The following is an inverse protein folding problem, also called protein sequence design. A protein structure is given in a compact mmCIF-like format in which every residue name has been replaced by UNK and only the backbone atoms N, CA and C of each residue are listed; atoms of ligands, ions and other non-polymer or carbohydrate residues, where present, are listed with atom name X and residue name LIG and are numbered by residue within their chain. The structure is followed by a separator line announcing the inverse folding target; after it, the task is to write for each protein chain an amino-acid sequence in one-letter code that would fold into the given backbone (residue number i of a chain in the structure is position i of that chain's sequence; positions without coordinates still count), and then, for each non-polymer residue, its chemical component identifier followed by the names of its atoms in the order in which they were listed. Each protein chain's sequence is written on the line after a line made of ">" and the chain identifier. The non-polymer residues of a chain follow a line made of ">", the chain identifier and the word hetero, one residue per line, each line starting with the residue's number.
data_IF_584373720194
#
_entry.id   IF_584373720194
#
_cell.length_a   1.000
_cell.length_b   1.000
_cell.length_c   1.000
_cell.angle_alpha   90.00
_cell.angle_beta   90.00
_cell.angle_gamma   90.00
#
_symmetry.space_group_name_H-M   'P 1'
#
loop_
_entity.id
_entity.type
_entity.pdbx_description
1 polymer ?
#
# COMPACT_ATOMS: atom_id res chain seq x y z
N UNK A 1 -9.86 -18.19 3.55
CA UNK A 1 -8.39 -17.80 4.28
C UNK A 1 -8.15 -17.10 3.53
N UNK A 2 -8.02 -15.72 3.97
CA UNK A 2 -7.64 -14.76 3.24
C UNK A 2 -6.05 -14.66 2.42
N UNK A 3 -5.69 -14.46 1.74
CA UNK A 3 -4.51 -14.65 0.89
C UNK A 3 -3.88 -13.32 1.31
N UNK A 4 -2.71 -13.78 1.42
CA UNK A 4 -1.70 -12.73 1.57
C UNK A 4 -0.93 -12.40 -0.06
N UNK A 5 -0.43 -10.60 -0.23
CA UNK A 5 -0.04 -9.77 -1.05
C UNK A 5 0.94 -8.81 -0.68
N UNK A 6 1.96 -9.08 -1.25
CA UNK A 6 3.02 -8.16 -0.74
C UNK A 6 2.61 -6.44 -1.38
N UNK A 7 3.18 -5.73 -0.42
CA UNK A 7 2.38 -4.47 -1.04
C UNK A 7 3.70 -3.04 -1.29
N UNK A 8 4.93 -3.98 -0.70
CA UNK A 8 5.63 -3.02 -1.44
C UNK A 8 6.09 -2.51 -2.81
N UNK A 9 5.83 -3.36 -4.02
CA UNK A 9 5.71 -3.24 -5.04
C UNK A 9 4.63 -1.51 -5.29
N UNK A 10 3.58 -1.78 -4.73
CA UNK A 10 2.51 -0.63 -4.58
C UNK A 10 3.01 0.36 -3.85
N UNK A 11 3.77 0.81 -2.73
CA UNK A 11 3.93 1.58 -2.22
C UNK A 11 5.50 2.11 -2.62
N UNK A 12 6.17 1.31 -3.61
CA UNK A 12 7.20 1.93 -4.50
C UNK A 12 6.90 2.57 -5.72
N UNK A 13 5.50 1.89 -6.31
CA UNK A 13 5.02 2.90 -7.48
C UNK A 13 4.13 4.23 -6.73
N UNK A 14 3.98 3.99 -5.87
CA UNK A 14 3.34 5.22 -5.16
C UNK A 14 4.01 6.32 -4.78
N UNK A 15 5.59 6.18 -4.48
CA UNK A 15 6.74 6.91 -4.12
C UNK A 15 7.19 7.64 -5.45
N UNK A 16 7.01 6.64 -6.69
CA UNK A 16 7.46 7.26 -7.95
C UNK A 16 6.38 8.06 -8.60
N UNK A 17 5.16 7.94 -8.19
CA UNK A 17 4.11 8.67 -9.22
C UNK A 17 3.28 9.70 -8.41
N UNK A 18 3.64 9.54 -6.56
CA UNK A 18 2.41 10.30 -6.09
C UNK A 18 3.93 11.87 -5.80
N UNK A 19 3.34 12.87 -4.84
CA UNK A 19 4.31 13.92 -4.39
C UNK A 19 4.74 13.66 -3.41
N UNK A 20 5.67 14.70 -2.90
CA UNK A 20 6.32 14.45 -1.80
C UNK A 20 5.38 13.75 -0.43
N UNK A 21 5.77 13.09 0.55
CA UNK A 21 4.86 12.70 1.91
C UNK A 21 3.34 11.90 1.31
N UNK A 22 3.49 11.25 -0.19
CA UNK A 22 2.59 10.45 -0.53
C UNK A 22 1.90 9.14 0.60
N UNK A 23 3.38 8.56 0.66
CA UNK A 23 3.38 7.58 1.76
C UNK A 23 2.51 7.89 3.10
N UNK A 24 3.01 8.85 3.60
CA UNK A 24 2.28 9.19 4.87
C UNK A 24 1.16 9.33 5.17
N UNK A 25 0.66 10.44 3.68
CA UNK A 25 -0.99 10.16 3.27
C UNK A 25 -1.56 8.81 3.11
N UNK A 26 -1.29 8.20 2.42
CA UNK A 26 -1.80 6.72 2.26
C UNK A 26 -1.78 6.33 3.41
N UNK A 27 -1.14 6.26 4.59
CA UNK A 27 -0.66 5.17 6.33
C UNK A 27 -1.84 6.06 6.81
N UNK A 28 -1.65 7.62 6.73
CA UNK A 28 -3.13 8.32 7.74
C UNK A 28 -4.27 7.94 7.32
N UNK A 29 -4.38 7.80 5.73
CA UNK A 29 -5.87 7.34 5.48
C UNK A 29 -6.05 6.48 5.30
N UNK A 30 -5.53 5.33 5.70
CA UNK A 30 -5.48 3.58 6.07
C UNK A 30 -5.12 2.94 7.53
N UNK A 31 -4.94 4.32 8.46
CA UNK A 31 -4.84 4.13 10.07
C UNK A 31 -6.27 2.96 10.11
N UNK A 32 -7.12 3.45 10.40
CA UNK A 32 -8.29 2.85 11.20
C UNK A 32 -8.38 1.19 10.19
N UNK A 33 -8.11 1.10 8.96
CA UNK A 33 -8.05 -0.55 8.61
C UNK A 33 -7.17 -1.11 8.96
N UNK A 34 -5.82 -0.40 9.24
CA UNK A 34 -4.82 -1.22 9.77
C UNK A 34 -5.00 -1.59 11.03
N UNK A 35 -5.48 -0.99 11.70
CA UNK A 35 -5.60 -1.21 13.16
C UNK A 35 -7.17 -2.31 13.25
N UNK A 36 -8.22 -2.31 12.17
CA UNK A 36 -8.56 -3.07 12.64
C UNK A 36 -8.64 -4.99 12.02
N UNK A 37 -7.25 -4.44 11.07
CA UNK A 37 -6.48 -5.74 10.51
C UNK A 37 -5.75 -6.42 11.50
N UNK A 38 -5.59 -5.79 12.81
CA UNK A 38 -4.16 -5.75 14.03
C UNK A 38 -2.77 -5.75 12.80
N UNK A 39 -2.63 -4.97 12.05
CA UNK A 39 -1.73 -4.90 11.28
C UNK A 39 -0.96 -3.86 11.48
N UNK A 40 0.75 -3.66 12.06
CA UNK A 40 1.46 -2.12 11.70
C UNK A 40 2.51 -2.35 10.54
N UNK A 41 2.10 -1.02 10.20
CA UNK A 41 2.63 -0.54 8.64
C UNK A 41 3.56 0.63 8.82
N UNK A 42 4.61 0.79 8.72
CA UNK A 42 4.64 2.56 9.00
C UNK A 42 5.86 2.68 7.92
N UNK A 43 6.00 4.08 7.40
CA UNK A 43 6.78 4.25 6.34
C UNK A 43 8.05 3.68 6.60
N UNK A 44 8.68 3.75 7.77
CA UNK A 44 10.11 3.06 7.76
C UNK A 44 10.02 1.39 7.51
N UNK A 45 9.32 0.74 7.81
CA UNK A 45 9.13 -0.68 6.93
C UNK A 45 8.98 -1.00 5.46
N UNK A 46 8.70 0.35 4.82
CA UNK A 46 8.33 0.70 3.38
C UNK A 46 9.49 0.64 3.10
N UNK A 47 10.55 1.62 3.65
CA UNK A 47 11.93 1.80 3.02
C UNK A 47 12.93 0.75 3.47
N UNK A 48 12.65 -0.14 4.54
CA UNK A 48 13.55 -1.08 4.71
C UNK A 48 13.36 -2.68 4.36
N UNK A 49 11.64 -2.75 4.43
CA UNK A 49 11.86 -4.04 4.11
C UNK A 49 11.77 -4.40 2.09
N UNK A 50 12.08 -5.64 1.74
CA UNK A 50 12.13 -5.90 0.56
C UNK A 50 10.91 -6.34 -0.01
N UNK A 51 10.06 -7.01 1.23
CA UNK A 51 8.70 -7.67 1.31
C UNK A 51 8.31 -7.17 2.40
N UNK A 52 6.67 -7.03 2.51
CA UNK A 52 5.84 -7.04 3.11
C UNK A 52 4.69 -7.53 2.62
N UNK A 53 3.76 -8.47 3.11
CA UNK A 53 2.95 -9.35 3.25
C UNK A 53 1.57 -8.67 4.09
N UNK A 54 0.59 -8.41 3.48
CA UNK A 54 -0.64 -7.98 3.94
C UNK A 54 -1.84 -9.19 3.60
N UNK A 55 -2.96 -9.05 4.71
CA UNK A 55 -4.27 -9.51 3.97
C UNK A 55 -4.76 -9.10 2.75
N UNK A 56 -5.06 -9.95 1.37
CA UNK A 56 -5.53 -9.33 0.29
C UNK A 56 -6.96 -8.31 0.31
N UNK A 57 -7.59 -8.66 1.26
CA UNK A 57 -8.44 -7.53 1.80
C UNK A 57 -7.77 -6.09 1.89
N UNK A 58 -6.77 -6.14 2.77
CA UNK A 58 -6.54 -5.10 3.23
C UNK A 58 -5.54 -4.48 1.90
N UNK A 59 -4.63 -5.47 1.34
CA UNK A 59 -4.08 -4.67 -0.10
C UNK A 59 -5.22 -4.00 -0.75
N UNK A 60 -6.21 -5.12 -1.17
CA UNK A 60 -6.71 -3.93 -2.24
C UNK A 60 -7.73 -2.54 -1.73
N UNK A 61 -7.72 -2.46 -0.06
CA UNK A 61 -8.32 -0.94 0.43
C UNK A 61 -6.76 -0.45 0.43
N UNK A 62 -5.14 -0.74 0.17
CA UNK A 62 -4.65 0.41 0.41
C UNK A 62 -4.30 0.57 -1.43
N UNK A 63 -4.32 -0.52 -2.32
CA UNK A 63 -4.22 -0.09 -3.63
C UNK A 63 -4.90 0.97 -4.33
N UNK A 64 -6.89 0.90 -3.53
CA UNK A 64 -7.57 1.67 -3.65
C UNK A 64 -7.12 3.40 -3.30
N UNK A 65 -6.94 2.76 -2.35
CA UNK A 65 -6.52 4.28 -1.61
C UNK A 65 -5.17 5.23 -2.25
N UNK A 66 -4.23 4.56 -2.52
CA UNK A 66 -3.18 5.42 -3.49
C UNK A 66 -3.53 5.27 -4.66
N UNK A 67 -4.71 4.46 -5.35
CA UNK A 67 -4.94 5.14 -6.81
C UNK A 67 -5.67 6.39 -6.35
N UNK A 68 -6.52 6.43 -5.80
CA UNK A 68 -7.47 7.77 -5.09
C UNK A 68 -6.76 9.52 -5.00
N UNK A 69 -5.08 9.00 -4.28
CA UNK A 69 -4.53 9.95 -3.84
C UNK A 69 -3.69 10.25 -5.46
N UNK A 70 -3.23 9.40 -5.69
CA UNK A 70 -2.57 9.63 -7.15
C UNK A 70 -3.03 9.96 -8.42
N UNK A 71 -4.40 9.75 -8.34
CA UNK A 71 -4.87 10.31 -9.93
C UNK A 71 -5.12 8.84 -10.86
N UNK A 72 -3.83 8.31 -10.77
CA UNK A 72 -3.69 7.15 -11.82
C UNK A 72 -3.78 5.99 -11.20
N UNK A 73 -4.12 4.64 -12.22
CA UNK A 73 -4.01 3.27 -11.75
C UNK A 73 -2.69 2.28 -11.20
N UNK A 74 -2.92 1.70 -10.55
CA UNK A 74 -1.52 0.59 -10.31
C UNK A 74 -1.66 -0.40 -11.53
N UNK A 75 -1.06 -0.26 -12.03
CA UNK A 75 -0.60 -1.70 -13.10
C UNK A 75 0.42 -2.40 -12.68
N UNK A 76 0.06 -3.47 -11.85
CA UNK A 76 1.21 -4.60 -11.43
C UNK A 76 1.88 -5.63 -12.46
N UNK A 77 3.03 -5.22 -13.37
CA UNK A 77 3.74 -5.86 -14.03
C UNK A 77 3.41 -7.08 -14.38
N UNK A 78 2.23 -7.92 -14.36
CA UNK A 78 1.61 -9.21 -14.89
C UNK A 78 0.27 -9.05 -14.76
N UNK A 79 -0.34 -8.44 -14.97
CA UNK A 79 -1.51 -8.19 -15.13
C UNK A 79 -2.28 -8.22 -17.27
N UNK A 80 -1.16 -8.51 -17.72
CA UNK A 80 -1.46 -8.75 -19.00
C UNK A 80 -1.25 -10.51 -19.69
#
# INVERSE_FOLDING_TARGET
>A
MDGKRDVIPLFNWARQNGEAKVIDRILVKLMPEFIRHNCQITAEDISQKERLDVPSSLYINIKKSAEDIIGTAFTEKGDL
#
